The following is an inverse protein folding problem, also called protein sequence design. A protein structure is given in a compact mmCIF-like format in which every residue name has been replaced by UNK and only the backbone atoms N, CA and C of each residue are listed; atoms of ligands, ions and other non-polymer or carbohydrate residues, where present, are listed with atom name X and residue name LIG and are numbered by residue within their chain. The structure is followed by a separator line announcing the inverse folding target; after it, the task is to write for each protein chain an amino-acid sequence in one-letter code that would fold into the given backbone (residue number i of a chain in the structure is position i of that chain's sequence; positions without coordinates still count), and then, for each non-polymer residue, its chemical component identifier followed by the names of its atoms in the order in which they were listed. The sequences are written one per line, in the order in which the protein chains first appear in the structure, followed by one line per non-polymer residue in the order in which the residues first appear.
data_IF_708875672373
#
_entry.id   IF_708875672373
#
_cell.length_a   1.000
_cell.length_b   1.000
_cell.length_c   1.000
_cell.angle_alpha   90.00
_cell.angle_beta   90.00
_cell.angle_gamma   90.00
#
_symmetry.space_group_name_H-M   'P 1'
#
loop_
_entity.id
_entity.type
_entity.pdbx_description
1 polymer ?
#
# COMPACT_ATOMS: atom_id res chain seq x y z
N UNK A 1 11.19 18.87 32.71
CA UNK A 1 11.75 18.49 31.14
C UNK A 1 11.93 16.97 31.00
N UNK A 2 11.32 16.52 30.43
CA UNK A 2 11.35 15.18 30.46
C UNK A 2 11.84 14.69 28.86
N UNK A 3 13.73 14.91 28.76
CA UNK A 3 13.77 13.96 27.96
C UNK A 3 13.47 12.59 27.23
N UNK A 4 13.47 12.44 25.73
CA UNK A 4 12.65 11.14 25.56
C UNK A 4 13.86 10.08 25.13
N UNK A 5 14.07 9.30 26.74
CA UNK A 5 15.20 8.61 25.84
C UNK A 5 14.91 7.20 24.48
N UNK A 6 15.66 7.79 23.45
CA UNK A 6 15.66 6.85 22.89
C UNK A 6 16.11 5.38 22.84
N UNK A 7 15.23 4.38 22.89
CA UNK A 7 14.82 2.83 22.99
C UNK A 7 16.02 2.58 22.10
N UNK A 8 17.18 2.50 22.33
CA UNK A 8 18.21 2.09 21.14
C UNK A 8 17.68 0.22 21.69
N UNK A 9 17.02 -0.20 20.34
CA UNK A 9 16.76 -1.73 20.63
C UNK A 9 18.34 -2.34 20.82
N UNK A 10 18.34 -3.69 22.19
CA UNK A 10 19.55 -3.70 22.26
C UNK A 10 19.63 -4.96 21.11
N UNK A 11 20.65 -4.55 20.15
CA UNK A 11 21.39 -5.49 19.03
C UNK A 11 21.79 -6.90 19.46
N UNK A 12 20.48 -8.25 19.09
CA UNK A 12 21.12 -9.47 19.93
C UNK A 12 22.22 -9.84 19.53
N UNK A 13 23.21 -10.73 20.19
CA UNK A 13 24.40 -11.38 19.14
C UNK A 13 23.99 -12.48 18.53
N UNK A 14 24.86 -13.29 17.33
CA UNK A 14 24.72 -14.29 16.61
C UNK A 14 24.88 -15.64 17.29
N UNK A 15 25.31 -15.12 19.13
CA UNK A 15 24.85 -16.35 19.85
C UNK A 15 23.50 -16.56 20.07
N UNK A 16 23.02 -15.69 20.82
CA UNK A 16 22.07 -15.14 21.43
C UNK A 16 20.48 -15.51 19.97
N UNK A 17 21.08 -15.13 19.06
CA UNK A 17 19.93 -15.66 17.72
C UNK A 17 20.24 -17.25 17.57
N UNK A 18 21.18 -17.51 17.72
CA UNK A 18 21.40 -19.27 17.55
C UNK A 18 20.93 -20.22 18.69
N UNK A 19 20.81 -19.34 20.30
CA UNK A 19 19.98 -19.82 20.92
C UNK A 19 18.45 -19.87 20.95
N UNK A 20 17.69 -18.68 20.62
CA UNK A 20 16.76 -18.44 20.23
C UNK A 20 16.32 -19.41 19.33
N UNK A 21 17.10 -19.46 18.06
CA UNK A 21 16.57 -20.64 16.92
C UNK A 21 16.31 -21.65 17.23
N UNK A 22 17.16 -22.56 18.46
CA UNK A 22 17.22 -23.80 19.27
C UNK A 22 15.57 -23.96 20.29
N UNK A 23 15.21 -22.33 20.62
CA UNK A 23 14.58 -23.02 22.02
C UNK A 23 13.39 -22.32 20.93
N UNK A 24 12.63 -21.87 19.95
CA UNK A 24 11.27 -21.77 19.27
C UNK A 24 11.48 -23.13 18.35
N UNK A 25 12.48 -24.16 18.26
CA UNK A 25 12.37 -25.28 17.33
C UNK A 25 12.38 -24.36 15.63
N UNK A 26 13.31 -23.46 15.90
CA UNK A 26 13.55 -22.95 14.85
C UNK A 26 14.29 -23.43 13.33
N UNK A 27 13.31 -23.95 11.79
CA UNK A 27 13.92 -24.98 10.89
C UNK A 27 14.82 -23.91 9.86
N UNK A 28 16.05 -24.29 8.94
CA UNK A 28 16.01 -23.77 8.35
C UNK A 28 15.43 -23.88 7.02
N UNK A 29 14.35 -24.48 6.45
CA UNK A 29 13.66 -24.56 6.10
C UNK A 29 12.68 -23.16 6.08
N UNK A 30 12.32 -22.85 7.40
CA UNK A 30 11.73 -21.38 7.89
C UNK A 30 12.52 -20.28 7.31
N UNK A 31 13.58 -20.66 7.17
CA UNK A 31 14.62 -19.01 6.82
C UNK A 31 14.58 -19.01 4.88
N UNK A 32 13.97 -20.25 4.42
CA UNK A 32 13.57 -19.94 2.96
C UNK A 32 12.77 -18.96 2.55
N UNK A 33 12.01 -18.02 3.49
CA UNK A 33 11.34 -16.87 3.34
C UNK A 33 12.31 -15.86 3.28
N UNK A 34 13.05 -16.05 2.38
CA UNK A 34 13.95 -14.60 2.21
C UNK A 34 13.44 -13.51 2.44
N UNK A 35 14.98 -13.09 3.56
CA UNK A 35 14.01 -11.35 4.27
C UNK A 35 13.62 -10.97 3.08
N UNK A 36 12.93 -10.19 2.66
CA UNK A 36 12.21 -9.10 1.96
C UNK A 36 12.84 -7.83 2.17
N UNK A 37 14.51 -7.86 1.83
CA UNK A 37 15.34 -6.38 2.23
C UNK A 37 16.35 -6.89 1.47
N UNK A 38 16.50 -5.69 0.43
CA UNK A 38 17.77 -5.62 -0.16
C UNK A 38 18.73 -6.10 -1.31
N UNK A 39 18.10 -7.65 -1.81
CA UNK A 39 18.53 -8.00 -2.93
C UNK A 39 18.04 -8.13 -3.93
N UNK A 40 18.21 -6.95 -4.87
CA UNK A 40 17.88 -6.76 -6.49
C UNK A 40 16.59 -6.31 -7.18
N UNK A 41 16.80 -5.28 -7.24
CA UNK A 41 15.62 -4.76 -8.27
C UNK A 41 15.62 -5.75 -9.44
N UNK A 42 15.16 -6.91 -9.27
CA UNK A 42 15.30 -8.03 -10.78
C UNK A 42 14.15 -7.29 -11.77
N UNK A 43 14.60 -7.30 -12.85
CA UNK A 43 14.01 -6.87 -13.82
C UNK A 43 12.54 -7.53 -13.56
N UNK A 44 12.51 -8.73 -13.31
CA UNK A 44 11.63 -9.40 -12.63
C UNK A 44 10.15 -8.80 -11.66
N UNK A 45 11.27 -8.08 -10.70
CA UNK A 45 10.37 -7.40 -9.34
C UNK A 45 9.33 -6.12 -10.78
N UNK A 46 10.69 -5.64 -11.06
CA UNK A 46 10.03 -4.12 -12.29
C UNK A 46 9.10 -4.41 -12.76
N UNK A 47 8.89 -5.79 -13.71
CA UNK A 47 7.93 -5.86 -14.90
C UNK A 47 7.06 -7.00 -13.67
N UNK A 48 6.57 -7.53 -12.77
CA UNK A 48 5.46 -7.72 -11.60
C UNK A 48 4.92 -5.89 -11.10
N UNK A 49 5.95 -5.26 -10.98
CA UNK A 49 4.85 -3.98 -10.66
C UNK A 49 4.36 -3.50 -11.38
N UNK A 50 5.28 -3.44 -12.63
CA UNK A 50 4.43 -2.58 -13.85
C UNK A 50 3.40 -3.23 -14.53
N UNK A 51 3.39 -4.73 -14.38
CA UNK A 51 1.79 -5.37 -14.67
C UNK A 51 0.77 -4.86 -13.84
N UNK A 52 1.19 -5.68 -12.58
CA UNK A 52 0.04 -5.28 -11.68
C UNK A 52 -0.12 -3.67 -11.34
N UNK A 53 0.46 -2.63 -11.83
CA UNK A 53 0.21 -1.59 -12.42
C UNK A 53 -0.77 -1.01 -13.44
N UNK A 54 -0.20 -1.81 -14.37
CA UNK A 54 -1.13 -1.61 -15.93
C UNK A 54 -3.06 -1.96 -15.46
N UNK A 55 -2.93 -3.18 -14.93
CA UNK A 55 -4.36 -3.84 -13.99
C UNK A 55 -4.80 -2.66 -13.37
N UNK A 56 -3.83 -2.35 -12.20
CA UNK A 56 -4.34 -1.45 -11.75
C UNK A 56 -5.16 0.04 -12.83
N UNK A 57 -4.11 0.23 -13.11
CA UNK A 57 -4.96 1.70 -14.34
C UNK A 57 -6.23 0.88 -14.92
N UNK A 58 -5.70 0.09 -15.87
CA UNK A 58 -7.75 -0.26 -16.30
C UNK A 58 -8.62 -0.21 -15.31
N UNK A 59 -8.28 -0.60 -13.87
CA UNK A 59 -9.53 -0.77 -12.72
C UNK A 59 -9.29 0.68 -12.08
N UNK A 60 -9.14 1.53 -12.18
CA UNK A 60 -8.59 2.69 -11.45
C UNK A 60 -7.74 2.88 -10.55
N UNK A 61 -6.67 2.23 -10.63
CA UNK A 61 -5.30 2.78 -9.47
C UNK A 61 -5.35 1.93 -8.39
N UNK A 62 -4.29 2.05 -7.74
CA UNK A 62 -3.74 0.92 -6.39
C UNK A 62 -4.76 1.22 -5.52
N UNK A 63 -5.80 2.43 -5.27
CA UNK A 63 -6.57 2.58 -4.04
C UNK A 63 -8.17 1.82 -4.30
N UNK A 64 -7.91 1.26 -5.99
CA UNK A 64 -9.43 0.57 -5.84
C UNK A 64 -9.25 -1.15 -5.67
N UNK A 65 -10.33 -1.21 -5.18
CA UNK A 65 -10.69 -2.82 -4.34
C UNK A 65 -10.68 -3.63 -6.17
N UNK A 66 -9.74 -4.61 -6.06
CA UNK A 66 -9.84 -5.28 -7.29
C UNK A 66 -10.45 -5.99 -7.55
N UNK A 67 -12.02 -6.20 -8.79
CA UNK A 67 -13.16 -6.66 -9.35
C UNK A 67 -12.41 -8.19 -9.07
N UNK A 68 -13.64 -8.90 -8.70
CA UNK A 68 -13.84 -10.37 -8.39
C UNK A 68 -12.85 -11.37 -9.16
N UNK A 69 -11.99 -11.95 -9.43
CA UNK A 69 -11.36 -13.04 -10.66
C UNK A 69 -9.83 -12.09 -10.69
N UNK A 70 -9.56 -10.67 -10.85
CA UNK A 70 -8.31 -10.13 -11.35
C UNK A 70 -7.67 -10.52 -10.41
N UNK A 71 -7.62 -10.59 -9.06
CA UNK A 71 -6.60 -10.99 -8.17
C UNK A 71 -5.98 -12.55 -8.64
N UNK A 72 -6.92 -13.47 -8.66
CA UNK A 72 -6.53 -14.96 -9.41
C UNK A 72 -5.90 -15.23 -10.67
N UNK A 73 -6.68 -13.93 -11.72
CA UNK A 73 -6.04 -13.82 -12.86
C UNK A 73 -4.72 -13.03 -12.38
N UNK A 74 -3.74 -12.63 -12.03
CA UNK A 74 -2.63 -11.79 -11.83
C UNK A 74 -1.77 -12.95 -11.22
N UNK A 75 -2.38 -13.73 -9.83
CA UNK A 75 -1.32 -14.35 -9.72
C UNK A 75 -1.55 -15.99 -10.77
N UNK A 76 -2.22 -15.79 -11.16
CA UNK A 76 -1.72 -17.61 -12.44
C UNK A 76 -0.78 -16.59 -13.21
N UNK A 77 -0.98 -15.69 -13.78
CA UNK A 77 -0.25 -15.21 -15.24
C UNK A 77 0.93 -14.66 -14.79
N UNK A 78 1.36 -14.32 -13.62
CA UNK A 78 2.86 -14.47 -12.83
C UNK A 78 3.35 -15.43 -12.16
N UNK A 79 2.46 -16.16 -11.97
CA UNK A 79 3.24 -16.96 -11.06
C UNK A 79 3.93 -16.98 -9.78
N UNK A 80 2.73 -15.98 -9.00
CA UNK A 80 3.04 -15.53 -8.00
C UNK A 80 1.81 -15.88 -6.51
N UNK A 81 2.33 -16.24 -5.14
CA UNK A 81 1.37 -16.45 -4.41
C UNK A 81 0.31 -15.27 -4.10
N UNK A 82 -0.51 -15.60 -3.00
CA UNK A 82 -1.38 -14.84 -2.52
C UNK A 82 -0.44 -13.64 -1.87
N UNK A 83 0.46 -13.91 -0.83
CA UNK A 83 1.46 -13.40 -0.45
C UNK A 83 2.33 -12.00 -0.91
N UNK A 84 2.69 -12.63 -2.20
CA UNK A 84 3.40 -12.15 -2.78
C UNK A 84 2.74 -10.48 -3.12
N UNK A 85 1.33 -11.26 -3.87
CA UNK A 85 0.48 -10.15 -4.30
C UNK A 85 0.50 -9.19 -3.51
N UNK A 86 -0.11 -9.19 -2.19
CA UNK A 86 -0.50 -8.30 -1.20
C UNK A 86 0.59 -7.73 -0.77
N UNK A 87 1.82 -8.08 -0.84
CA UNK A 87 3.46 -7.35 -0.49
C UNK A 87 3.58 -6.35 -1.81
N UNK A 88 3.57 -6.60 -2.83
CA UNK A 88 3.79 -5.89 -4.10
C UNK A 88 2.64 -5.19 -4.54
N UNK A 89 1.14 -5.21 -3.85
CA UNK A 89 -0.18 -4.18 -3.72
C UNK A 89 0.26 -3.12 -2.61
N UNK A 90 1.11 -3.35 -1.09
CA UNK A 90 1.49 -2.62 -0.44
C UNK A 90 2.56 -1.91 -0.83
N UNK A 91 3.53 -2.66 -1.58
CA UNK A 91 5.01 -1.32 -1.90
C UNK A 91 4.13 -0.58 -3.05
N UNK A 92 3.18 -0.92 -4.34
CA UNK A 92 2.70 -0.17 -4.91
C UNK A 92 2.03 1.03 -4.56
N UNK A 93 1.34 0.78 -3.43
CA UNK A 93 0.44 1.72 -2.28
C UNK A 93 1.69 2.75 -1.99
N UNK A 94 2.59 1.80 -1.17
CA UNK A 94 3.40 3.04 -0.76
C UNK A 94 4.21 4.27 -1.49
N UNK A 95 4.89 3.54 -2.81
CA UNK A 95 5.45 4.17 -3.47
C UNK A 95 4.54 5.48 -4.29
N UNK A 96 3.15 4.64 -4.62
CA UNK A 96 2.03 6.11 -5.10
C UNK A 96 1.80 7.20 -3.61
N UNK A 97 1.75 6.68 -2.91
CA UNK A 97 1.37 7.56 -1.42
C UNK A 97 2.53 8.67 -1.27
N UNK A 98 4.08 8.31 -1.97
CA UNK A 98 5.15 9.33 -2.11
C UNK A 98 5.48 10.06 -3.31
N UNK A 99 4.66 9.31 -4.20
CA UNK A 99 4.84 9.91 -5.55
C UNK A 99 3.53 11.36 -6.13
N UNK A 100 2.54 10.90 -5.64
CA UNK A 100 1.20 11.72 -5.44
C UNK A 100 0.94 12.60 -4.54
N UNK A 101 0.29 14.19 -4.61
CA UNK A 101 0.00 14.74 -3.64
C UNK A 101 -1.39 13.95 -3.18
N UNK A 102 -1.82 14.75 -1.57
CA UNK A 102 -3.11 13.91 -1.14
C UNK A 102 -4.27 14.48 -2.31
N UNK A 103 -4.11 15.54 -2.78
CA UNK A 103 -5.49 15.68 -3.64
C UNK A 103 -5.16 15.07 -5.06
N UNK A 104 -4.31 14.36 -5.70
CA UNK A 104 -4.38 13.82 -6.93
C UNK A 104 -4.56 12.41 -6.29
N UNK A 105 -4.42 11.66 -5.00
CA UNK A 105 -4.55 10.59 -4.62
C UNK A 105 -6.30 10.07 -4.54
N UNK A 106 -6.91 11.72 -4.23
CA UNK A 106 -8.48 11.65 -3.94
C UNK A 106 -9.21 11.53 -5.13
N UNK A 107 -8.61 12.58 -6.30
CA UNK A 107 -9.01 12.54 -7.21
C UNK A 107 -9.04 11.49 -7.93
N UNK A 108 -8.10 10.29 -7.79
CA UNK A 108 -7.47 9.15 -8.50
C UNK A 108 -8.92 7.87 -7.83
N UNK A 109 -9.09 7.94 -6.66
CA UNK A 109 -10.05 7.78 -6.28
C UNK A 109 -11.44 7.99 -6.77
N UNK A 110 -11.64 9.41 -6.41
CA UNK A 110 -13.37 9.35 -7.24
C UNK A 110 -13.63 9.07 -8.33
N UNK A 111 -12.53 9.09 -9.46
CA UNK A 111 -12.85 8.80 -10.93
C UNK A 111 -12.86 7.06 -10.92
N UNK A 112 -11.44 6.55 -9.95
CA UNK A 112 -11.93 4.99 -9.92
C UNK A 112 -13.03 4.76 -9.52
N UNK A 113 -13.70 5.12 -8.99
CA UNK A 113 -14.99 4.82 -8.32
C UNK A 113 -16.41 5.69 -9.02
N UNK A 114 -16.25 6.01 -9.87
CA UNK A 114 -16.79 6.87 -10.86
C UNK A 114 -17.86 7.69 -9.94
N UNK A 115 -17.05 8.04 -8.80
CA UNK A 115 -18.07 9.18 -7.43
C UNK A 115 -17.74 10.63 -7.77
N UNK A 116 -18.79 11.56 -7.93
CA UNK A 116 -18.50 12.31 -8.04
C UNK A 116 -18.57 13.58 -6.65
N UNK A 117 -17.47 14.04 -6.48
CA UNK A 117 -17.19 14.88 -5.13
C UNK A 117 -17.85 15.19 -4.12
N UNK A 118 -19.32 15.32 -4.47
CA UNK A 118 -20.59 16.22 -3.20
C UNK A 118 -20.36 14.11 -2.59
N UNK A 119 -20.74 13.04 -3.81
CA UNK A 119 -20.64 11.68 -2.25
C UNK A 119 -19.02 11.71 -1.47
N UNK A 120 -18.32 12.03 -1.44
CA UNK A 120 -17.11 11.89 -1.23
C UNK A 120 -17.52 12.35 0.17
N UNK A 121 -18.29 13.30 0.40
CA UNK A 121 -18.58 14.31 1.70
C UNK A 121 -20.12 13.99 2.22
N UNK A 122 -20.88 13.61 1.23
CA UNK A 122 -22.13 13.36 1.88
C UNK A 122 -22.43 12.63 2.78
N UNK A 123 -22.31 11.12 2.88
CA UNK A 123 -22.41 10.27 3.73
C UNK A 123 -21.43 10.27 5.44
N UNK A 124 -22.10 10.68 6.58
CA UNK A 124 -21.55 11.23 7.70
C UNK A 124 -20.46 9.97 7.54
N UNK A 125 -19.45 10.07 7.54
CA UNK A 125 -18.15 8.89 7.98
C UNK A 125 -17.08 8.45 6.53
N UNK A 126 -18.17 9.08 5.54
CA UNK A 126 -17.02 9.48 3.88
C UNK A 126 -15.80 9.88 3.88
N UNK A 127 -16.04 11.22 4.68
CA UNK A 127 -14.71 11.90 4.71
C UNK A 127 -13.73 11.24 5.64
N UNK A 128 -13.86 10.53 6.78
CA UNK A 128 -13.25 10.22 7.40
C UNK A 128 -12.57 8.39 6.74
N UNK A 129 -13.80 8.00 6.24
CA UNK A 129 -12.78 6.52 5.04
C UNK A 129 -11.99 7.21 3.77
N UNK A 130 -12.22 8.40 3.55
CA UNK A 130 -10.99 8.40 2.28
C UNK A 130 -9.80 8.88 3.16
N UNK A 131 -9.90 9.69 4.43
CA UNK A 131 -8.83 9.98 5.46
C UNK A 131 -7.83 9.18 5.21
N UNK A 132 -8.67 7.66 5.78
CA UNK A 132 -8.34 6.56 6.76
C UNK A 132 -7.51 5.74 5.39
N UNK A 133 -8.10 5.40 4.04
CA UNK A 133 -7.64 5.31 2.87
C UNK A 133 -6.60 5.58 1.98
N UNK A 134 -6.59 7.38 2.12
CA UNK A 134 -5.36 8.02 1.68
C UNK A 134 -4.45 8.31 2.69
N UNK A 135 -4.53 8.05 3.37
CA UNK A 135 -3.55 7.99 4.75
C UNK A 135 -3.39 9.65 4.85
N UNK A 136 -4.34 10.79 4.85
CA UNK A 136 -4.02 12.37 5.47
C UNK A 136 -5.30 12.26 6.09
N UNK A 137 -5.20 14.02 6.65
CA UNK A 137 -6.21 14.25 7.80
C UNK A 137 -7.57 14.59 7.46
N UNK A 138 -8.87 14.38 8.15
CA UNK A 138 -10.04 14.73 7.29
C UNK A 138 -10.27 16.09 6.44
N UNK A 139 -9.53 16.93 7.39
CA UNK A 139 -10.12 18.33 7.35
C UNK A 139 -8.71 18.80 5.48
N UNK A 140 -7.94 17.57 5.76
CA UNK A 140 -6.80 17.85 4.37
C UNK A 140 -7.87 17.25 3.14
N UNK A 141 -8.70 15.93 3.32
CA UNK A 141 -9.64 15.94 2.69
C UNK A 141 -10.58 16.16 1.87
N UNK A 142 -11.19 17.21 3.17
CA UNK A 142 -12.64 18.15 2.84
C UNK A 142 -11.97 19.09 2.08
N UNK A 143 -10.70 20.17 2.34
CA UNK A 143 -10.41 21.10 1.21
C UNK A 143 -10.18 20.41 0.12
N UNK A 144 -8.98 18.88 -0.43
CA UNK A 144 -9.38 18.41 -1.58
C UNK A 144 -10.31 18.17 -2.51
N UNK A 145 -11.11 17.48 -1.66
CA UNK A 145 -12.47 17.50 -1.91
C UNK A 145 -13.43 18.78 -3.28
N UNK A 146 -13.12 19.53 -2.07
CA UNK A 146 -14.05 21.11 -2.63
C UNK A 146 -13.04 21.46 -3.29
N UNK A 147 -11.54 21.82 -4.05
CA UNK A 147 -10.49 21.87 -4.78
C UNK A 147 -11.27 21.33 -6.20
N UNK A 148 -11.10 19.82 -6.43
CA UNK A 148 -11.61 19.34 -7.24
C UNK A 148 -13.08 19.36 -7.74
N UNK A 149 -13.80 19.25 -6.60
CA UNK A 149 -15.15 19.79 -7.36
C UNK A 149 -15.31 21.17 -7.70
N UNK A 150 -14.49 22.48 -7.63
CA UNK A 150 -14.69 23.30 -8.16
C UNK A 150 -13.66 23.32 -9.87
N UNK A 151 -12.72 22.98 -10.19
CA UNK A 151 -11.86 22.02 -10.82
C UNK A 151 -13.12 21.72 -12.12
N UNK A 152 -13.63 20.58 -11.52
CA UNK A 152 -14.43 20.32 -12.61
C UNK A 152 -15.94 20.86 -12.83
N UNK A 153 -15.96 22.27 -12.56
CA UNK A 153 -17.13 23.23 -12.95
C UNK A 153 -16.67 24.01 -13.73
N UNK A 154 -15.38 24.45 -13.53
CA UNK A 154 -14.64 25.38 -14.71
C UNK A 154 -14.29 24.67 -15.77
#
# INVERSE_FOLDING_TARGET
MVTAATVERPKLTDQEVASLRQMIGYRPEWSEVEPRGNGVLSEGNARIRARIAAVLDEYGGPAVRLPHGVAPRIMRELTITETQLKWHLKALRKDVRRALSPQERIELILDANGWPPRIALCPPGAATALSTVVGVDEPQVKRAVCSIARKRRA
#
